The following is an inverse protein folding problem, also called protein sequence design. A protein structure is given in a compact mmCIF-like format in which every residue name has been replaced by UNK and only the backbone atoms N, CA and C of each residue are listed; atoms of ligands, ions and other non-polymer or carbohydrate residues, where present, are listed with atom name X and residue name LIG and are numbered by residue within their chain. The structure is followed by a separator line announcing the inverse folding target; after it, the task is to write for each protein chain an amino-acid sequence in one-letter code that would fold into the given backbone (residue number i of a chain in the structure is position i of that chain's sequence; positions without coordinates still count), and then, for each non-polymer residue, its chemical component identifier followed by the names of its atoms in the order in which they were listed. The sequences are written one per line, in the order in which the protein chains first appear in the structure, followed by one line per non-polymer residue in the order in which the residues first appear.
data_IF_052400330216
#
_entry.id   IF_052400330216
#
_cell.length_a   1.000
_cell.length_b   1.000
_cell.length_c   1.000
_cell.angle_alpha   90.00
_cell.angle_beta   90.00
_cell.angle_gamma   90.00
#
_symmetry.space_group_name_H-M   'P 1'
#
loop_
_entity.id
_entity.type
_entity.pdbx_description
1 polymer ?
#
# COMPACT_ATOMS: atom_id res chain seq x y z
N UNK A 1 -10.56 -24.56 -6.08
CA UNK A 1 -11.96 -24.73 -4.74
C UNK A 1 -12.28 -23.58 -6.11
N UNK A 2 -13.35 -24.22 -7.07
CA UNK A 2 -13.92 -23.33 -8.29
C UNK A 2 -14.44 -22.46 -8.07
N UNK A 3 -15.03 -22.35 -6.98
CA UNK A 3 -16.07 -21.56 -6.64
C UNK A 3 -15.29 -19.30 -6.20
N UNK A 4 -13.98 -20.10 -5.83
CA UNK A 4 -12.87 -18.89 -5.01
C UNK A 4 -12.25 -18.47 -6.40
N UNK A 5 -12.44 -18.84 -7.25
CA UNK A 5 -11.32 -18.81 -8.50
C UNK A 5 -12.78 -17.83 -9.74
N UNK A 6 -13.61 -18.35 -9.25
CA UNK A 6 -15.30 -17.71 -9.80
C UNK A 6 -15.24 -16.46 -9.50
N UNK A 7 -15.24 -16.45 -8.21
CA UNK A 7 -15.44 -14.99 -7.43
C UNK A 7 -14.31 -14.10 -7.55
N UNK A 8 -12.80 -14.67 -7.83
CA UNK A 8 -11.77 -13.45 -8.15
C UNK A 8 -11.74 -13.22 -9.54
N UNK A 9 -12.38 -13.71 -10.59
CA UNK A 9 -12.45 -13.40 -11.93
C UNK A 9 -13.46 -12.31 -11.81
N UNK A 10 -14.77 -12.70 -11.21
CA UNK A 10 -15.84 -11.96 -11.20
C UNK A 10 -15.63 -10.27 -10.81
N UNK A 11 -14.91 -10.54 -9.42
CA UNK A 11 -14.57 -9.12 -9.00
C UNK A 11 -13.72 -8.50 -9.61
N UNK A 12 -12.54 -8.64 -10.61
CA UNK A 12 -11.42 -7.84 -11.25
C UNK A 12 -12.36 -7.54 -12.55
N UNK A 13 -13.48 -7.98 -13.06
CA UNK A 13 -14.28 -8.14 -14.21
C UNK A 13 -15.26 -6.40 -13.72
N UNK A 14 -15.47 -7.04 -12.63
CA UNK A 14 -16.67 -5.75 -12.52
C UNK A 14 -15.08 -4.03 -12.18
N UNK A 15 -14.09 -4.48 -11.97
CA UNK A 15 -13.42 -3.25 -11.47
C UNK A 15 -12.60 -2.66 -12.82
N UNK A 16 -13.03 -3.51 -14.16
CA UNK A 16 -12.63 -2.92 -15.32
C UNK A 16 -12.83 -1.66 -15.59
N UNK A 17 -11.78 -0.52 -15.84
CA UNK A 17 -12.22 0.82 -16.64
C UNK A 17 -13.02 0.61 -17.43
N UNK A 18 -12.53 -0.52 -18.78
CA UNK A 18 -12.66 -0.44 -20.43
C UNK A 18 -12.25 -1.41 -20.35
N UNK A 19 -13.84 -2.62 -20.43
CA UNK A 19 -14.10 -3.34 -21.13
C UNK A 19 -13.92 -4.00 -22.52
N UNK A 20 -13.93 -2.59 -23.66
CA UNK A 20 -13.51 -3.14 -24.59
C UNK A 20 -11.52 -3.21 -24.84
N UNK A 21 -10.75 -3.16 -23.70
CA UNK A 21 -9.91 -3.96 -23.67
C UNK A 21 -9.97 -5.14 -23.33
N UNK A 22 -8.93 -6.02 -23.83
CA UNK A 22 -8.70 -7.38 -23.59
C UNK A 22 -8.16 -7.89 -22.48
N UNK A 23 -7.40 -6.83 -21.97
CA UNK A 23 -6.63 -6.73 -20.49
C UNK A 23 -7.07 -5.69 -19.61
N UNK A 24 -7.52 -6.05 -18.46
CA UNK A 24 -8.00 -5.28 -17.56
C UNK A 24 -7.12 -4.51 -16.64
N UNK A 25 -6.65 -3.12 -16.95
CA UNK A 25 -5.92 -2.18 -16.58
C UNK A 25 -5.66 -2.24 -15.01
N UNK A 26 -6.81 -2.13 -14.29
CA UNK A 26 -6.70 -2.23 -12.94
C UNK A 26 -6.56 -3.79 -12.15
N UNK A 27 -7.07 -4.43 -12.71
CA UNK A 27 -5.79 -5.63 -12.53
C UNK A 27 -4.53 -6.12 -12.76
N UNK A 28 -3.99 -5.55 -13.93
CA UNK A 28 -2.47 -5.17 -13.77
C UNK A 28 -1.94 -4.45 -12.81
N UNK A 29 -2.37 -3.30 -13.24
CA UNK A 29 -2.18 -2.26 -12.01
C UNK A 29 -1.80 -2.77 -10.54
N UNK A 30 -2.53 -3.41 -9.84
CA UNK A 30 -2.75 -3.67 -8.68
C UNK A 30 -1.83 -4.79 -8.58
N UNK A 31 -1.67 -5.98 -9.55
CA UNK A 31 -0.25 -6.90 -9.38
C UNK A 31 1.04 -6.17 -9.79
N UNK A 32 1.08 -4.86 -10.85
CA UNK A 32 2.04 -4.46 -10.89
C UNK A 32 2.85 -3.31 -9.25
N UNK A 33 1.80 -3.17 -8.64
CA UNK A 33 2.10 -2.79 -7.32
C UNK A 33 2.30 -3.27 -6.38
N UNK A 34 1.94 -4.65 -6.06
CA UNK A 34 2.14 -5.90 -5.70
C UNK A 34 3.76 -6.14 -5.83
N UNK A 35 3.85 -6.33 -6.67
CA UNK A 35 5.61 -6.77 -7.40
C UNK A 35 6.41 -5.55 -6.64
N UNK A 36 6.13 -4.36 -7.17
CA UNK A 36 6.61 -3.45 -6.48
C UNK A 36 6.98 -3.15 -5.09
N UNK A 37 5.71 -3.45 -4.53
CA UNK A 37 5.41 -3.23 -2.55
C UNK A 37 6.66 -4.74 -2.30
N UNK A 38 6.13 -5.85 -3.21
CA UNK A 38 7.55 -7.51 -2.65
C UNK A 38 9.10 -6.78 -2.88
N UNK A 39 9.41 -6.16 -3.92
CA UNK A 39 10.75 -5.74 -4.10
C UNK A 39 11.53 -4.74 -3.39
N UNK A 40 10.26 -3.69 -3.15
CA UNK A 40 11.08 -2.04 -2.25
C UNK A 40 10.80 -2.58 -0.93
N UNK A 41 9.60 -3.02 -0.48
CA UNK A 41 9.37 -3.07 1.05
C UNK A 41 9.27 -4.48 1.52
N UNK A 42 9.66 -5.39 1.12
CA UNK A 42 10.03 -6.62 1.53
C UNK A 42 10.87 -6.62 3.03
N UNK A 43 11.13 -7.30 4.51
CA UNK A 43 11.69 -7.02 5.29
C UNK A 43 11.59 -8.83 5.60
N UNK A 44 11.28 -9.22 7.08
CA UNK A 44 11.27 -10.17 7.44
C UNK A 44 9.59 -10.76 7.03
N UNK A 45 8.69 -10.00 6.37
CA UNK A 45 7.53 -10.29 5.81
C UNK A 45 7.53 -9.88 4.18
N UNK A 46 6.73 -10.72 3.64
CA UNK A 46 6.16 -9.93 2.34
C UNK A 46 6.22 -8.75 2.21
N UNK A 47 6.48 -7.78 1.55
CA UNK A 47 6.15 -6.38 0.90
C UNK A 47 5.32 -6.16 1.00
N UNK A 48 3.99 -6.83 0.31
CA UNK A 48 2.90 -6.34 0.21
C UNK A 48 1.71 -6.21 1.47
N UNK A 49 2.55 -7.25 2.50
CA UNK A 49 2.11 -7.33 3.55
C UNK A 49 2.43 -6.21 4.65
N UNK A 50 3.57 -5.41 4.39
CA UNK A 50 4.11 -4.36 5.15
C UNK A 50 3.15 -2.93 5.28
N UNK A 51 3.56 -2.40 5.97
CA UNK A 51 1.93 -1.11 5.95
C UNK A 51 2.79 0.19 4.69
N UNK A 52 3.56 0.11 4.08
CA UNK A 52 4.34 0.61 2.99
C UNK A 52 3.86 0.50 1.98
N UNK A 53 3.75 -0.90 1.63
CA UNK A 53 3.36 -1.74 0.83
C UNK A 53 1.74 -1.67 0.54
N UNK A 54 0.88 -2.23 2.04
CA UNK A 54 -0.56 -1.99 1.72
C UNK A 54 -0.99 -0.73 1.11
N UNK A 55 -0.21 0.63 1.89
CA UNK A 55 -0.60 1.90 1.32
C UNK A 55 -0.37 2.22 -0.01
N UNK A 56 0.65 1.59 -0.65
CA UNK A 56 1.56 2.14 -2.14
C UNK A 56 0.60 1.45 -2.81
N UNK A 57 -0.26 -0.11 -2.50
CA UNK A 57 -1.04 -1.07 -3.33
C UNK A 57 -2.33 -0.26 -3.57
N UNK A 58 -2.82 0.72 -2.50
CA UNK A 58 -4.03 1.39 -2.76
C UNK A 58 -4.38 2.49 -3.25
N UNK A 59 -3.02 3.41 -2.66
CA UNK A 59 -2.98 4.96 -3.06
C UNK A 59 -1.84 4.77 -4.45
N UNK A 60 -1.11 4.11 -4.99
CA UNK A 60 0.08 4.05 -5.73
C UNK A 60 0.95 4.97 -5.05
N UNK A 61 2.03 5.36 -6.04
CA UNK A 61 2.96 5.90 -5.89
C UNK A 61 2.77 8.12 -4.74
N UNK A 62 3.16 7.74 -3.83
CA UNK A 62 3.20 9.25 -3.20
C UNK A 62 3.59 10.02 -4.14
N UNK A 63 3.38 11.49 -4.09
CA UNK A 63 3.96 12.56 -4.38
C UNK A 63 5.00 13.16 -4.14
N UNK A 64 5.65 12.75 -2.46
CA UNK A 64 6.97 12.96 -2.25
C UNK A 64 7.09 11.94 -0.91
N UNK A 65 8.18 11.68 -0.88
CA UNK A 65 8.66 10.48 0.17
C UNK A 65 9.88 11.85 0.84
N UNK A 66 9.86 12.04 2.15
CA UNK A 66 10.33 12.40 3.03
C UNK A 66 11.02 11.69 3.65
N UNK A 67 12.12 11.67 4.00
CA UNK A 67 13.24 10.17 4.77
C UNK A 67 14.10 10.93 5.17
N UNK A 68 13.84 10.77 6.95
CA UNK A 68 14.11 10.46 7.83
C UNK A 68 15.14 9.40 8.42
N UNK A 69 16.53 9.35 7.93
CA UNK A 69 17.47 8.49 8.65
C UNK A 69 17.74 8.62 10.07
N UNK A 70 18.26 7.69 10.30
CA UNK A 70 18.74 8.18 11.62
C UNK A 70 19.28 9.03 12.36
N UNK A 71 18.38 10.14 13.34
CA UNK A 71 18.93 11.19 13.87
C UNK A 71 19.00 10.96 14.91
N UNK A 72 20.38 11.73 15.79
CA UNK A 72 20.88 11.50 17.19
C UNK A 72 19.81 11.15 18.39
N UNK A 73 17.86 11.93 18.21
CA UNK A 73 17.59 11.57 19.01
C UNK A 73 15.98 11.22 18.55
N UNK A 74 15.89 10.68 17.20
CA UNK A 74 14.99 9.83 16.90
C UNK A 74 15.37 8.77 16.12
N UNK A 75 13.97 7.30 15.95
CA UNK A 75 13.68 6.74 15.45
C UNK A 75 13.46 6.89 13.92
N UNK A 76 14.62 6.15 13.04
CA UNK A 76 13.93 6.83 11.39
C UNK A 76 12.43 6.78 10.96
N UNK A 77 12.43 7.60 10.28
CA UNK A 77 10.93 7.57 9.95
C UNK A 77 10.90 7.91 8.37
N UNK A 78 9.85 7.63 7.46
CA UNK A 78 9.25 8.22 6.20
C UNK A 78 7.72 8.64 6.27
N UNK A 79 7.91 10.17 5.48
CA UNK A 79 6.45 10.74 5.34
C UNK A 79 6.42 10.84 3.87
N UNK A 80 5.03 9.99 3.78
CA UNK A 80 4.84 10.29 2.38
C UNK A 80 3.58 10.73 2.05
N UNK A 81 3.37 12.04 1.15
CA UNK A 81 2.82 12.90 0.95
C UNK A 81 1.90 12.87 -0.29
N UNK A 82 0.79 12.68 -0.67
CA UNK A 82 -0.55 12.24 -1.51
C UNK A 82 -1.16 13.85 -1.84
N UNK A 83 -1.06 15.15 -1.97
CA UNK A 83 -1.43 16.39 -2.35
C UNK A 83 -2.59 16.24 -2.98
N UNK A 84 -2.88 15.33 -3.90
CA UNK A 84 -4.33 14.88 -4.42
C UNK A 84 -5.61 14.37 -3.06
N UNK A 85 -5.32 14.04 -2.18
CA UNK A 85 -5.90 13.47 -0.82
C UNK A 85 -5.74 14.58 0.02
N UNK A 86 -5.20 15.58 -0.11
CA UNK A 86 -4.41 16.46 1.07
C UNK A 86 -4.16 15.48 2.24
N UNK A 87 -3.40 14.60 2.29
CA UNK A 87 -2.73 13.37 3.19
C UNK A 87 -1.81 13.47 3.45
N UNK A 88 -0.90 12.74 4.47
CA UNK A 88 0.16 12.53 4.63
C UNK A 88 0.23 11.04 5.44
N UNK A 89 1.22 10.38 5.35
CA UNK A 89 1.61 8.79 6.22
C UNK A 89 2.71 8.64 6.64
N UNK A 90 2.75 8.62 8.06
CA UNK A 90 4.09 8.56 8.53
C UNK A 90 4.46 6.96 8.77
N UNK A 91 5.42 6.85 8.59
CA UNK A 91 6.22 5.46 8.30
C UNK A 91 7.10 5.21 9.37
N UNK A 92 7.46 4.65 10.63
CA UNK A 92 8.57 4.66 11.34
C UNK A 92 8.81 3.37 11.72
N UNK A 93 10.12 3.20 11.71
CA UNK A 93 10.82 2.25 12.07
C UNK A 93 10.83 1.78 13.32
N UNK A 94 10.12 1.48 13.72
CA UNK A 94 10.26 0.94 15.61
C UNK A 94 11.42 0.04 15.85
N UNK A 95 12.24 -0.62 15.18
CA UNK A 95 12.86 -2.08 15.53
C UNK A 95 14.55 -1.34 15.00
N UNK A 96 14.25 -0.54 14.23
CA UNK A 96 15.85 0.13 13.40
C UNK A 96 16.64 -1.15 12.27
N UNK A 97 15.69 -1.82 11.96
CA UNK A 97 15.80 -3.28 11.25
C UNK A 97 14.74 -2.96 9.87
N UNK A 98 14.42 -2.03 9.42
CA UNK A 98 13.25 -1.99 8.73
C UNK A 98 11.92 -2.07 8.59
N UNK A 99 11.63 -2.54 9.79
CA UNK A 99 10.37 -2.89 10.03
C UNK A 99 9.26 -1.47 10.08
N UNK A 100 9.42 -0.89 9.00
CA UNK A 100 8.37 0.54 8.98
C UNK A 100 6.67 0.45 9.63
N UNK A 101 6.46 0.91 10.23
CA UNK A 101 4.93 0.91 11.03
C UNK A 101 4.01 1.96 10.35
N UNK A 102 2.96 1.96 10.70
CA UNK A 102 2.12 3.09 9.95
C UNK A 102 1.86 3.94 11.16
N UNK A 103 1.86 5.02 11.48
CA UNK A 103 1.65 5.58 12.47
C UNK A 103 0.29 6.84 12.55
N UNK A 104 0.04 7.48 11.40
CA UNK A 104 -0.90 7.81 11.08
C UNK A 104 -2.19 7.06 10.38
N UNK A 105 -3.29 7.03 11.03
CA UNK A 105 -4.06 6.31 10.60
C UNK A 105 -4.74 6.52 9.20
N UNK A 106 -4.58 4.89 8.28
CA UNK A 106 -4.54 5.04 7.39
C UNK A 106 -5.92 6.02 6.88
N UNK A 107 -7.12 5.74 7.58
CA UNK A 107 -8.65 6.11 7.67
C UNK A 107 -8.84 6.85 8.76
N UNK A 108 -8.94 8.05 9.09
CA UNK A 108 -9.65 8.50 10.30
C UNK A 108 -11.13 8.06 10.50
N UNK A 109 -11.00 7.31 11.73
CA UNK A 109 -12.56 6.92 12.39
C UNK A 109 -13.62 6.18 11.46
N UNK A 110 -13.70 6.51 9.88
CA UNK A 110 -14.25 5.70 9.16
C UNK A 110 -14.42 4.08 9.02
N UNK A 111 -13.81 3.37 9.48
CA UNK A 111 -13.91 2.12 9.54
C UNK A 111 -14.03 1.19 10.78
N UNK A 112 -13.98 2.12 12.13
CA UNK A 112 -14.70 1.53 13.54
C UNK A 112 -15.81 0.71 12.94
N UNK A 113 -16.19 0.27 12.47
CA UNK A 113 -17.55 -0.67 12.49
C UNK A 113 -16.79 -1.58 11.31
N UNK A 114 -16.28 -3.01 12.08
CA UNK A 114 -16.81 -4.04 11.49
C UNK A 114 -16.46 -5.40 12.62
N UNK A 115 -17.01 -5.18 13.70
CA UNK A 115 -18.24 -6.43 14.38
C UNK A 115 -18.87 -6.51 14.20
#
# INVERSE_FOLDING_TARGET
DDIKSKRFVDFWKEKDPNPTNEQNQAFEEYFRRVAYADENFSHYVEGWRSDRGMVFIILGSPDNIDRHPFEYDSKPYEVWQYYDLNHSFIFIDETGFGDYRLTTPLYGDLFRYRY
#
